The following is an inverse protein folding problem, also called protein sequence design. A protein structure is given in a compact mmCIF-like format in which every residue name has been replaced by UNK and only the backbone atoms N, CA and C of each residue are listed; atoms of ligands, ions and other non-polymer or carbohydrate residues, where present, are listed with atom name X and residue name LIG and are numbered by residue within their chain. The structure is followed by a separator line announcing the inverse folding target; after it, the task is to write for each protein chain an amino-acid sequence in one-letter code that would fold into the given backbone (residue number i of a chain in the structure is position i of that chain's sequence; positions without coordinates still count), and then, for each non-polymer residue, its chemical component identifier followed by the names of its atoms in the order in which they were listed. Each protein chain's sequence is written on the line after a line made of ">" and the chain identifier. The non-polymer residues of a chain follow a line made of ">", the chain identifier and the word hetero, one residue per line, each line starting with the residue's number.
data_IF_840993633465
#
_entry.id   IF_840993633465
#
_cell.length_a   1.000
_cell.length_b   1.000
_cell.length_c   1.000
_cell.angle_alpha   90.00
_cell.angle_beta   90.00
_cell.angle_gamma   90.00
#
_symmetry.space_group_name_H-M   'P 1'
#
loop_
_entity.id
_entity.type
_entity.pdbx_description
1 polymer ?
#
# COMPACT_ATOMS: atom_id res chain seq x y z
N UNK A 1 2.42 -17.84 -9.13
CA UNK A 1 2.52 -17.10 -8.56
C UNK A 1 3.11 -17.24 -6.83
N UNK A 2 4.20 -16.53 -6.37
CA UNK A 2 4.23 -16.86 -4.82
C UNK A 2 3.54 -16.07 -3.90
N UNK A 3 2.61 -16.55 -2.77
CA UNK A 3 1.88 -15.72 -2.08
C UNK A 3 1.89 -15.69 -0.90
N UNK A 4 2.98 -14.80 -0.22
CA UNK A 4 3.69 -14.28 0.95
C UNK A 4 2.64 -13.45 1.93
N UNK A 5 2.34 -13.94 3.09
CA UNK A 5 1.32 -12.81 4.26
C UNK A 5 3.04 -12.80 5.09
N UNK A 6 3.74 -11.66 5.02
CA UNK A 6 4.70 -11.13 6.01
C UNK A 6 4.26 -10.92 7.27
N UNK A 7 4.62 -11.60 8.27
CA UNK A 7 4.52 -11.46 9.54
C UNK A 7 5.28 -10.35 10.50
N UNK A 8 6.63 -10.05 9.98
CA UNK A 8 7.31 -8.74 10.22
C UNK A 8 6.72 -7.48 10.29
N UNK A 9 6.69 -6.39 10.81
CA UNK A 9 6.51 -5.54 11.15
C UNK A 9 7.65 -4.17 11.02
N UNK A 10 8.74 -4.44 10.73
CA UNK A 10 9.84 -3.60 10.23
C UNK A 10 9.66 -2.59 9.09
N UNK A 11 9.86 -1.71 9.06
CA UNK A 11 9.66 -1.09 7.75
C UNK A 11 10.88 -0.87 7.15
N UNK A 12 11.37 -0.90 7.66
CA UNK A 12 13.07 -1.22 6.41
C UNK A 12 13.33 -2.19 6.05
N UNK A 13 13.08 -3.52 7.11
CA UNK A 13 13.37 -4.99 6.40
C UNK A 13 11.34 -5.12 5.51
N UNK A 14 10.60 -4.89 5.46
CA UNK A 14 9.41 -5.15 4.29
C UNK A 14 9.77 -4.08 3.29
N UNK A 15 10.67 -2.81 3.24
CA UNK A 15 10.94 -2.33 2.18
C UNK A 15 11.82 -3.14 1.39
N UNK A 16 13.00 -3.26 2.19
CA UNK A 16 14.51 -4.01 1.52
C UNK A 16 14.01 -5.31 0.91
N UNK A 17 12.66 -6.41 1.78
CA UNK A 17 12.38 -7.59 0.95
C UNK A 17 12.21 -7.02 -0.23
N UNK A 18 11.06 -6.34 -0.43
CA UNK A 18 9.99 -5.94 -1.79
C UNK A 18 10.74 -5.51 -2.64
N UNK A 19 12.23 -4.69 -2.62
CA UNK A 19 13.00 -4.01 -3.30
C UNK A 19 14.33 -5.52 -3.58
N UNK A 20 14.29 -6.32 -3.06
CA UNK A 20 15.24 -7.73 -3.28
C UNK A 20 14.39 -8.58 -3.76
N UNK A 21 13.10 -9.36 -3.60
CA UNK A 21 12.34 -10.19 -4.43
C UNK A 21 12.41 -9.31 -5.77
N UNK A 22 12.14 -7.92 -6.12
CA UNK A 22 12.08 -7.40 -7.56
C UNK A 22 12.98 -7.57 -8.21
N UNK A 23 14.75 -7.01 -7.81
CA UNK A 23 15.68 -7.18 -8.23
C UNK A 23 16.22 -8.51 -8.23
N UNK A 24 15.79 -9.15 -7.21
CA UNK A 24 16.97 -10.39 -7.38
C UNK A 24 16.18 -11.52 -7.98
N UNK A 25 15.19 -11.63 -7.89
CA UNK A 25 14.65 -12.75 -8.01
C UNK A 25 13.62 -13.16 -10.09
N UNK A 26 13.64 -14.10 -10.11
CA UNK A 26 12.67 -14.27 -11.24
C UNK A 26 11.55 -14.76 -11.26
N UNK A 27 10.49 -14.62 -9.91
CA UNK A 27 9.39 -15.00 -9.80
C UNK A 27 8.17 -14.35 -9.91
N UNK A 28 6.79 -14.34 -9.69
CA UNK A 28 6.05 -13.40 -9.48
C UNK A 28 5.49 -13.61 -8.16
N UNK A 29 5.17 -12.31 -7.54
CA UNK A 29 4.68 -12.28 -6.25
C UNK A 29 3.49 -11.82 -5.73
N UNK A 30 3.00 -12.16 -4.88
CA UNK A 30 1.45 -11.18 -4.44
C UNK A 30 2.65 -11.37 -2.70
N UNK A 31 2.27 -10.42 -2.13
CA UNK A 31 2.75 -9.94 -0.22
C UNK A 31 1.87 -9.29 -0.03
N UNK A 32 1.27 -9.28 1.11
CA UNK A 32 0.92 -9.08 2.30
C UNK A 32 1.66 -8.18 3.44
N UNK A 33 1.78 -7.37 3.84
CA UNK A 33 2.56 -6.83 4.97
C UNK A 33 1.98 -5.83 5.54
N UNK A 34 2.37 -5.50 7.29
CA UNK A 34 1.83 -4.06 8.02
C UNK A 34 3.40 -3.85 8.64
N UNK A 35 3.54 -2.42 8.69
CA UNK A 35 4.69 -1.86 9.13
C UNK A 35 4.27 -1.20 10.52
N UNK A 36 5.17 -1.03 11.32
CA UNK A 36 5.01 -0.33 12.76
C UNK A 36 5.18 1.43 12.19
N UNK A 37 4.71 2.08 13.00
CA UNK A 37 4.50 3.78 13.17
C UNK A 37 6.13 4.04 12.32
N UNK A 38 5.47 4.34 11.24
CA UNK A 38 6.59 4.96 10.41
C UNK A 38 5.98 5.65 8.75
N UNK A 39 6.78 6.79 8.18
CA UNK A 39 6.56 7.47 7.06
C UNK A 39 7.96 6.56 5.96
N UNK A 40 7.20 6.23 4.94
CA UNK A 40 7.53 5.91 3.72
C UNK A 40 7.58 7.11 2.83
N UNK A 41 8.71 7.81 2.13
CA UNK A 41 8.63 8.77 0.97
C UNK A 41 8.73 8.09 -0.23
N UNK A 42 8.63 8.44 -0.94
CA UNK A 42 8.38 8.13 -2.47
C UNK A 42 10.15 8.53 -2.67
N UNK A 43 10.79 7.75 -3.91
CA UNK A 43 11.73 7.88 -4.72
C UNK A 43 12.48 8.89 -4.42
N UNK A 44 12.06 10.02 -5.43
CA UNK A 44 11.71 11.27 -5.73
C UNK A 44 11.74 12.62 -4.83
N UNK A 45 11.41 12.55 -4.01
CA UNK A 45 10.62 13.24 -2.64
C UNK A 45 12.11 13.82 -2.12
N UNK A 46 11.73 15.14 -2.14
CA UNK A 46 12.35 15.80 -0.53
C UNK A 46 11.59 15.60 0.53
N UNK A 47 12.48 14.71 1.45
CA UNK A 47 11.97 14.56 2.98
C UNK A 47 11.50 15.17 3.52
N UNK A 48 11.95 16.28 3.67
CA UNK A 48 11.91 17.74 5.05
C UNK A 48 10.84 18.62 4.44
N UNK A 49 10.59 18.09 3.32
CA UNK A 49 9.03 19.24 2.64
C UNK A 49 8.02 18.55 2.88
N UNK A 50 7.68 16.87 2.95
CA UNK A 50 6.73 15.72 3.14
C UNK A 50 6.19 15.85 4.66
N UNK A 51 6.86 16.06 5.29
CA UNK A 51 7.33 15.19 7.02
C UNK A 51 7.15 16.88 7.96
N UNK A 52 6.24 16.61 8.90
CA UNK A 52 6.11 17.58 10.31
C UNK A 52 7.95 16.83 10.91
N UNK A 53 8.57 17.29 10.63
CA UNK A 53 10.21 17.26 11.31
C UNK A 53 9.60 17.27 12.80
N UNK A 54 8.96 17.78 13.58
CA UNK A 54 9.04 18.23 15.00
C UNK A 54 8.00 17.13 15.34
N UNK A 55 7.13 16.91 14.75
CA UNK A 55 6.21 15.61 15.37
C UNK A 55 6.78 14.54 14.96
N UNK A 56 7.41 14.44 13.98
CA UNK A 56 8.36 13.08 13.61
C UNK A 56 9.83 12.61 14.48
N UNK A 57 10.44 13.65 15.16
CA UNK A 57 11.70 13.70 15.66
C UNK A 57 11.00 13.37 17.47
N UNK A 58 9.92 14.16 17.46
CA UNK A 58 9.18 14.18 18.94
C UNK A 58 8.84 12.35 19.81
N UNK A 59 8.09 12.20 18.42
CA UNK A 59 7.52 10.42 18.55
C UNK A 59 8.79 9.47 17.96
N UNK A 60 9.91 9.49 17.47
CA UNK A 60 11.26 8.78 17.23
C UNK A 60 10.24 8.08 15.74
N UNK A 61 9.24 8.09 15.01
CA UNK A 61 9.03 7.97 14.08
C UNK A 61 9.90 7.53 12.69
N UNK A 62 10.12 6.32 12.22
CA UNK A 62 11.04 6.43 11.14
C UNK A 62 10.84 6.82 9.83
N UNK A 63 11.60 7.40 9.40
CA UNK A 63 11.12 7.86 7.57
C UNK A 63 12.26 7.03 6.76
N UNK A 64 11.49 6.23 5.89
CA UNK A 64 12.26 4.93 4.90
C UNK A 64 11.80 5.80 3.29
N UNK A 65 12.89 5.56 2.50
CA UNK A 65 12.40 5.97 1.14
C UNK A 65 12.35 4.50 0.19
N UNK A 66 10.95 4.26 -0.32
CA UNK A 66 10.61 3.06 -1.34
C UNK A 66 11.47 3.84 -2.65
N UNK A 67 11.43 2.20 -3.52
CA UNK A 67 12.22 2.23 -5.03
C UNK A 67 10.97 3.00 -5.67
N UNK A 68 10.12 2.86 -5.09
CA UNK A 68 8.84 3.56 -6.59
C UNK A 68 8.42 5.27 -6.30
N UNK A 69 7.76 5.81 -7.28
CA UNK A 69 7.47 6.88 -7.02
C UNK A 69 6.41 7.77 -5.87
N UNK A 70 5.57 8.62 -5.87
CA UNK A 70 4.14 8.98 -5.60
C UNK A 70 4.98 9.82 -4.28
N UNK A 71 3.88 10.43 -3.57
CA UNK A 71 3.92 11.11 -2.19
C UNK A 71 3.98 10.41 -1.00
N UNK A 72 3.97 11.04 0.09
CA UNK A 72 4.75 10.49 1.43
C UNK A 72 3.32 9.69 1.56
N UNK A 73 3.42 8.23 2.83
CA UNK A 73 2.27 8.30 3.02
C UNK A 73 2.51 7.56 4.67
N UNK A 74 1.73 7.77 5.43
CA UNK A 74 2.02 7.12 6.84
C UNK A 74 1.52 6.33 6.82
N UNK A 75 2.51 5.25 7.72
CA UNK A 75 1.78 3.48 8.10
C UNK A 75 1.99 3.19 9.15
N UNK A 76 1.02 2.53 9.90
CA UNK A 76 0.70 1.77 11.15
C UNK A 76 0.06 0.65 11.25
N UNK A 77 0.06 0.17 12.35
CA UNK A 77 -0.29 -0.87 12.57
C UNK A 77 -1.88 -1.53 11.75
N UNK A 78 -2.57 -0.16 11.98
CA UNK A 78 -4.03 -0.53 11.29
C UNK A 78 -3.80 -0.13 9.44
N UNK A 79 -2.72 -0.01 8.72
CA UNK A 79 -2.94 0.18 7.48
C UNK A 79 -2.19 -1.25 7.24
N UNK A 80 -2.50 -1.76 6.26
CA UNK A 80 -2.55 -3.31 5.20
C UNK A 80 -1.63 -2.68 4.09
N UNK A 81 -0.74 -3.42 3.68
CA UNK A 81 0.08 -2.91 2.42
C UNK A 81 0.04 -4.42 1.42
N UNK A 82 -0.13 -4.21 0.22
CA UNK A 82 -0.05 -5.56 -0.70
C UNK A 82 0.80 -4.98 -1.67
N UNK A 83 1.39 -5.92 -2.48
CA UNK A 83 2.65 -5.49 -3.56
C UNK A 83 2.55 -6.87 -4.62
N UNK A 84 2.25 -6.19 -5.56
CA UNK A 84 2.97 -7.71 -6.82
C UNK A 84 3.69 -7.35 -7.60
N UNK A 85 4.56 -8.34 -7.79
CA UNK A 85 5.90 -7.89 -8.59
C UNK A 85 4.90 -9.30 -9.62
N UNK A 86 5.22 -8.46 -10.94
CA UNK A 86 4.91 -9.39 -12.15
C UNK A 86 5.91 -9.52 -13.16
N UNK A 87 6.90 -10.65 -13.93
CA UNK A 87 7.48 -10.77 -14.75
C UNK A 87 7.60 -10.83 -16.13
N UNK A 88 7.68 -10.22 -16.85
CA UNK A 88 7.99 -10.17 -18.73
C UNK A 88 6.77 -9.57 -19.00
N UNK A 89 5.63 -8.99 -17.69
CA UNK A 89 4.54 -8.41 -18.00
C UNK A 89 4.52 -6.68 -18.77
N UNK A 90 5.78 -5.90 -19.28
CA UNK A 90 5.39 -4.57 -19.52
C UNK A 90 4.74 -3.57 -19.85
N UNK A 91 3.92 -4.74 -20.76
CA UNK A 91 2.56 -4.16 -21.17
C UNK A 91 1.25 -3.57 -19.83
N UNK A 92 1.50 -4.10 -18.65
CA UNK A 92 0.51 -4.08 -18.11
C UNK A 92 1.05 -2.81 -16.76
N UNK A 93 2.20 -1.67 -16.99
CA UNK A 93 2.80 -1.12 -16.96
C UNK A 93 1.75 0.11 -16.69
N UNK A 94 1.36 1.12 -15.51
CA UNK A 94 0.60 1.79 -15.82
C UNK A 94 -1.02 1.48 -15.94
N UNK A 95 -1.50 0.10 -15.78
CA UNK A 95 -2.77 -0.77 -15.49
C UNK A 95 -2.96 -1.10 -14.09
N UNK A 96 -3.53 0.55 -13.55
CA UNK A 96 -3.51 0.33 -11.88
C UNK A 96 -4.90 -0.80 -11.78
N UNK A 97 -5.37 -0.05 -12.38
CA UNK A 97 -7.10 -1.42 -12.13
C UNK A 97 -6.49 -2.98 -12.22
N UNK A 98 -5.89 -3.48 -13.28
CA UNK A 98 -5.38 -5.00 -13.40
C UNK A 98 -5.15 -4.92 -11.70
N UNK A 99 -4.09 -4.60 -11.29
CA UNK A 99 -3.44 -4.89 -9.78
C UNK A 99 -4.20 -4.58 -8.74
N UNK A 100 -5.08 -3.55 -9.03
CA UNK A 100 -6.28 -3.34 -7.44
C UNK A 100 -7.77 -3.92 -7.82
N UNK A 101 -7.89 -4.37 -9.00
CA UNK A 101 -8.99 -4.72 -9.04
C UNK A 101 -9.68 -6.22 -7.87
N UNK A 102 -8.42 -7.35 -7.46
CA UNK A 102 -8.87 -8.12 -6.62
C UNK A 102 -9.33 -7.03 -5.62
N UNK A 103 -8.70 -6.06 -4.58
CA UNK A 103 -8.98 -5.11 -3.99
C UNK A 103 -10.43 -4.79 -3.71
N UNK A 104 -10.63 -4.30 -4.81
CA UNK A 104 -11.77 -3.82 -5.36
C UNK A 104 -13.25 -5.11 -5.36
N UNK A 105 -12.65 -5.90 -5.74
CA UNK A 105 -13.63 -7.10 -5.77
C UNK A 105 -14.52 -7.60 -4.27
N UNK A 106 -13.38 -7.85 -3.45
CA UNK A 106 -13.02 -8.57 -2.11
C UNK A 106 -14.02 -7.67 -1.32
N UNK A 107 -13.86 -6.37 -1.64
CA UNK A 107 -14.72 -4.87 -0.80
C UNK A 107 -16.29 -4.73 -1.27
N UNK A 108 -15.99 -4.77 -2.70
CA UNK A 108 -17.54 -4.93 -3.15
C UNK A 108 -18.69 -6.49 -3.06
N UNK A 109 -17.66 -7.51 -2.71
CA UNK A 109 -18.27 -8.68 -1.95
C UNK A 109 -18.69 -8.54 -0.69
N UNK A 110 -17.94 -7.82 0.15
CA UNK A 110 -18.60 -7.44 1.76
C UNK A 110 -19.58 -6.23 1.85
N UNK A 111 -19.67 -5.47 0.74
CA UNK A 111 -21.02 -4.73 0.55
C UNK A 111 -20.44 -3.35 0.59
N UNK A 112 -19.09 -3.21 0.55
CA UNK A 112 -18.34 -2.11 0.64
C UNK A 112 -17.90 -1.12 -1.11
N UNK A 113 -18.72 0.00 -0.84
CA UNK A 113 -18.67 0.33 -2.83
C UNK A 113 -17.64 0.89 -3.10
N UNK A 114 -15.99 0.14 -3.49
CA UNK A 114 -14.94 0.45 -3.53
C UNK A 114 -15.03 0.17 -4.74
N UNK A 115 -14.10 1.65 -5.46
CA UNK A 115 -13.64 1.70 -7.42
C UNK A 115 -12.55 2.55 -6.86
N UNK A 116 -11.89 2.03 -8.28
CA UNK A 116 -10.54 2.70 -8.71
C UNK A 116 -11.22 4.21 -8.95
N UNK A 117 -10.71 5.17 -8.89
CA UNK A 117 -10.36 6.62 -9.24
C UNK A 117 -9.30 7.44 -9.99
N UNK A 118 -9.53 7.96 -10.88
CA UNK A 118 -8.67 8.67 -11.30
C UNK A 118 -7.37 7.74 -11.86
N UNK A 119 -5.76 7.80 -11.67
CA UNK A 119 -4.93 7.45 -11.97
C UNK A 119 -4.39 5.56 -10.95
N UNK A 120 -4.67 6.25 -9.58
CA UNK A 120 -4.06 4.83 -8.71
C UNK A 120 -4.56 5.46 -7.27
N UNK A 121 -5.77 5.80 -6.92
CA UNK A 121 -6.46 5.82 -5.93
C UNK A 121 -7.54 5.29 -6.26
N UNK A 122 -8.06 4.08 -4.44
CA UNK A 122 -9.02 4.04 -4.35
C UNK A 122 -9.89 4.74 -3.40
N UNK A 123 -11.18 4.56 -3.80
CA UNK A 123 -12.35 5.49 -3.07
C UNK A 123 -13.30 4.52 -2.46
N UNK A 124 -13.76 4.69 -1.29
CA UNK A 124 -15.38 4.61 -1.03
C UNK A 124 -15.78 6.08 -0.62
N UNK A 125 -17.15 5.97 -1.63
CA UNK A 125 -18.03 6.72 -1.64
C UNK A 125 -17.38 8.24 -1.60
N UNK A 126 -16.16 8.09 -2.35
CA UNK A 126 -15.36 9.68 -3.09
C UNK A 126 -14.32 9.84 -1.63
N UNK A 127 -14.00 9.22 -0.67
CA UNK A 127 -13.18 9.23 0.14
C UNK A 127 -11.93 7.78 -0.25
N UNK A 128 -10.49 8.37 -0.06
CA UNK A 128 -9.17 7.69 -0.17
C UNK A 128 -9.51 6.82 0.74
N UNK A 129 -9.53 5.45 0.43
CA UNK A 129 -8.56 4.27 1.50
C UNK A 129 -7.56 3.41 0.90
N UNK A 130 -6.79 3.79 -0.40
CA UNK A 130 -5.88 2.95 -1.07
C UNK A 130 -4.93 4.39 -1.83
N UNK A 131 -3.57 4.36 -1.88
CA UNK A 131 -2.83 4.96 -2.52
C UNK A 131 -1.93 3.87 -3.03
N UNK A 132 -1.54 3.84 -4.67
CA UNK A 132 -1.03 3.10 -5.34
C UNK A 132 0.08 4.03 -5.94
N UNK A 133 1.25 2.81 -5.85
CA UNK A 133 2.66 3.14 -6.95
C UNK A 133 3.29 2.13 -7.76
N UNK A 134 3.92 2.30 -9.17
CA UNK A 134 4.78 1.56 -9.45
C UNK A 134 6.31 1.61 -9.48
N UNK A 135 6.43 0.66 -10.07
CA UNK A 135 8.09 0.79 -11.08
C UNK A 135 8.19 -0.73 -11.66
N UNK A 136 9.12 0.26 -12.91
CA UNK A 136 9.04 -1.05 -13.46
C UNK A 136 10.77 -1.05 -14.24
N UNK A 137 11.58 -2.26 -14.22
CA UNK A 137 12.79 -2.38 -15.10
C UNK A 137 12.35 -3.67 -16.09
N UNK A 138 13.59 -3.98 -16.93
CA UNK A 138 14.29 -4.85 -17.86
C UNK A 138 13.15 -6.31 -17.57
N UNK A 139 13.23 -6.37 -16.34
CA UNK A 139 12.64 -7.87 -15.58
C UNK A 139 11.01 -7.71 -15.54
N UNK A 140 10.65 -6.71 -14.92
CA UNK A 140 9.07 -6.43 -14.81
C UNK A 140 8.51 -5.27 -14.41
N UNK A 141 7.32 -5.64 -13.71
CA UNK A 141 7.40 -4.62 -12.74
C UNK A 141 6.80 -4.85 -11.35
N UNK A 142 7.01 -4.10 -10.25
CA UNK A 142 6.54 -3.88 -8.90
C UNK A 142 5.39 -2.98 -8.75
N UNK A 143 4.11 -3.56 -8.07
CA UNK A 143 3.28 -2.43 -8.25
C UNK A 143 2.96 -2.84 -6.31
N UNK A 144 2.40 -1.36 -5.80
CA UNK A 144 2.45 -1.83 -4.14
C UNK A 144 1.18 -0.98 -4.05
N UNK A 145 0.59 -0.84 -2.99
CA UNK A 145 -0.61 0.25 -2.47
C UNK A 145 -0.86 -0.26 -0.68
N UNK A 146 -1.21 0.92 -0.16
CA UNK A 146 -1.81 1.49 1.11
C UNK A 146 -3.27 0.52 0.73
N UNK A 147 -3.33 -0.17 1.77
CA UNK A 147 -5.29 -0.25 2.84
C UNK A 147 -5.21 0.57 3.64
N UNK A 148 -6.02 1.44 4.44
CA UNK A 148 -6.02 2.05 4.96
C UNK A 148 -7.30 1.23 5.98
N UNK A 149 -7.11 0.28 6.58
CA UNK A 149 -7.73 -0.67 6.94
C UNK A 149 -8.51 0.12 8.65
N UNK A 150 -7.63 0.33 9.56
CA UNK A 150 -8.25 0.57 10.67
C UNK A 150 -7.06 1.68 10.90
N UNK A 151 -6.42 2.77 10.02
CA UNK A 151 -5.23 3.66 10.77
C UNK A 151 -5.82 4.27 11.47
N UNK A 152 -4.58 5.20 12.33
CA UNK A 152 -4.73 5.90 13.03
C UNK A 152 -4.90 7.65 12.06
N UNK A 153 -5.79 8.15 12.12
CA UNK A 153 -5.88 9.70 11.20
C UNK A 153 -5.28 10.60 11.44
N UNK A 154 -5.51 10.41 13.41
CA UNK A 154 -4.49 11.39 13.91
C UNK A 154 -3.20 11.46 13.73
N UNK A 155 -2.81 10.50 13.78
CA UNK A 155 -0.77 10.63 13.83
C UNK A 155 -0.64 10.77 12.24
N UNK A 156 -1.81 10.14 11.40
CA UNK A 156 -1.25 10.38 9.77
C UNK A 156 -1.40 11.82 9.64
N UNK A 157 -2.55 12.75 10.16
CA UNK A 157 -2.71 13.97 9.55
C UNK A 157 -1.73 15.23 10.46
N UNK A 158 -0.81 14.65 11.34
CA UNK A 158 0.77 15.27 12.33
C UNK A 158 1.47 14.69 11.73
N UNK A 159 1.71 13.80 10.81
CA UNK A 159 3.05 13.24 10.36
C UNK A 159 3.55 13.78 9.43
N UNK A 160 2.40 14.31 8.35
CA UNK A 160 2.71 14.38 7.12
C UNK A 160 2.24 15.78 6.55
N UNK A 161 3.18 17.09 5.90
CA UNK A 161 3.06 18.20 5.72
C UNK A 161 2.12 18.07 4.30
N UNK A 162 1.14 18.64 4.29
CA UNK A 162 0.23 19.08 3.74
C UNK A 162 0.90 20.01 2.73
N UNK A 163 1.57 20.23 1.92
CA UNK A 163 2.03 21.38 0.49
C UNK A 163 1.32 22.17 0.36
N UNK A 164 0.99 23.59 0.75
CA UNK A 164 0.03 24.48 0.43
C UNK A 164 -0.26 24.70 -1.14
N UNK A 165 0.71 24.17 -2.32
CA UNK A 165 0.96 24.92 -3.09
C UNK A 165 0.48 23.58 -4.07
N UNK A 166 0.18 22.32 -3.79
CA UNK A 166 -0.50 20.85 -4.23
C UNK A 166 -2.10 21.50 -3.87
N UNK A 167 -2.23 22.06 -2.88
CA UNK A 167 -3.90 22.43 -2.56
C UNK A 167 -4.00 23.45 -3.86
N UNK A 168 -3.04 24.59 -4.12
CA UNK A 168 -3.70 25.24 -4.79
C UNK A 168 -4.02 25.33 -6.22
N UNK A 169 -3.74 23.51 -6.88
CA UNK A 169 -3.45 23.21 -8.18
C UNK A 169 -4.84 22.44 -8.61
N UNK A 170 -5.47 21.77 -7.69
CA UNK A 170 -6.58 21.62 -7.37
C UNK A 170 -7.39 21.77 -6.21
N UNK A 171 -9.14 22.37 -6.22
CA UNK A 171 -9.67 22.73 -5.39
C UNK A 171 -9.97 21.59 -4.17
N UNK A 172 -8.76 21.61 -3.26
CA UNK A 172 -8.70 20.33 -1.99
C UNK A 172 -9.05 21.10 -1.27
N UNK A 173 -10.09 20.04 -0.63
CA UNK A 173 -10.45 20.42 1.11
C UNK A 173 -9.28 19.40 1.88
N UNK A 174 -9.25 19.83 3.22
CA UNK A 174 -8.69 19.26 3.84
C UNK A 174 -7.94 17.66 3.51
N UNK A 175 -6.88 17.46 4.09
CA UNK A 175 -6.11 16.09 4.01
C UNK A 175 -7.62 14.85 4.71
N UNK A 176 -7.55 15.35 5.97
CA UNK A 176 -8.14 15.03 6.52
C UNK A 176 -10.10 14.32 6.09
N UNK A 177 -10.24 15.39 5.00
CA UNK A 177 -11.65 15.18 4.61
C UNK A 177 -11.66 13.90 3.40
N UNK A 178 -10.55 13.71 2.82
CA UNK A 178 -10.43 12.93 1.72
C UNK A 178 -9.83 11.85 1.88
N UNK A 179 -9.48 11.32 3.42
CA UNK A 179 -9.35 9.72 3.55
C UNK A 179 -10.43 9.26 4.20
N UNK A 180 -10.57 7.97 4.21
CA UNK A 180 -11.37 6.80 5.21
C UNK A 180 -10.79 5.22 5.60
N UNK A 181 -11.32 4.95 6.72
CA UNK A 181 -10.91 3.22 6.93
C UNK A 181 -11.71 2.75 6.35
N UNK A 182 -11.23 1.29 5.78
CA UNK A 182 -12.22 0.42 5.30
C UNK A 182 -13.13 0.03 6.20
N UNK A 183 -12.64 -0.16 7.47
CA UNK A 183 -13.44 -1.13 8.50
C UNK A 183 -14.63 -0.12 8.82
N UNK A 184 -14.94 1.26 8.64
CA UNK A 184 -16.13 2.13 9.15
C UNK A 184 -16.41 2.15 8.09
N UNK A 185 -16.45 1.31 7.09
CA UNK A 185 -17.72 1.17 5.59
C UNK A 185 -17.92 -0.22 5.48
N UNK A 186 -17.30 -1.55 6.33
CA UNK A 186 -17.99 -2.96 6.87
C UNK A 186 -19.45 -2.97 7.30
N UNK A 187 -20.16 -3.68 7.19
CA UNK A 187 -21.79 -4.13 7.69
C UNK A 187 -21.29 -5.13 9.45
N UNK A 188 -19.95 -5.69 8.45
CA UNK A 188 -19.94 -6.70 9.98
C UNK A 188 -18.27 -6.23 10.19
N UNK A 189 -18.09 -6.08 11.49
CA UNK A 189 -16.72 -5.92 11.69
C UNK A 189 -16.16 -7.34 11.81
N UNK A 190 -14.96 -6.79 11.33
CA UNK A 190 -13.62 -8.03 10.92
C UNK A 190 -12.33 -7.74 11.23
N UNK A 191 -11.53 -8.34 11.70
CA UNK A 191 -10.37 -7.57 12.28
C UNK A 191 -9.53 -7.64 10.84
N UNK A 192 -8.07 -6.91 11.27
CA UNK A 192 -6.76 -6.63 9.82
C UNK A 192 -6.83 -8.12 9.75
N UNK A 193 -6.26 -8.95 10.09
CA UNK A 193 -5.68 -10.33 9.96
C UNK A 193 -7.16 -11.35 9.38
N UNK A 194 -8.31 -11.08 9.34
CA UNK A 194 -9.26 -11.85 8.56
C UNK A 194 -9.58 -11.10 7.13
N UNK A 195 -9.35 -9.88 7.16
CA UNK A 195 -9.21 -9.37 6.23
C UNK A 195 -8.35 -9.44 5.35
N UNK A 196 -6.81 -9.64 6.03
CA UNK A 196 -5.81 -9.80 4.96
C UNK A 196 -6.10 -11.41 4.39
N UNK A 197 -6.63 -12.33 5.33
CA UNK A 197 -6.69 -14.13 5.01
C UNK A 197 -7.76 -13.94 3.84
N UNK A 198 -9.15 -13.11 3.78
CA UNK A 198 -9.96 -13.11 3.01
C UNK A 198 -9.35 -12.33 1.21
N UNK A 199 -8.16 -11.71 1.48
CA UNK A 199 -7.65 -11.15 0.42
C UNK A 199 -6.97 -12.17 -0.27
N UNK A 200 -5.90 -12.56 0.78
CA UNK A 200 -4.67 -14.16 0.32
C UNK A 200 -5.50 -14.82 -0.79
N UNK A 201 -7.28 -15.50 0.29
CA UNK A 201 -7.75 -16.51 -0.35
C UNK A 201 -8.20 -16.30 -1.94
N UNK A 202 -8.93 -14.99 -1.92
CA UNK A 202 -9.20 -13.79 -2.94
C UNK A 202 -7.85 -14.13 -4.53
N UNK A 203 -6.95 -13.35 -3.88
CA UNK A 203 -5.54 -14.36 -4.95
C UNK A 203 -5.72 -15.13 -5.17
N UNK A 204 -5.31 -16.29 -4.62
CA UNK A 204 -5.56 -17.92 -4.67
C UNK A 204 -6.26 -18.43 -6.03
N UNK A 205 -7.31 -18.08 -5.03
CA UNK A 205 -8.77 -18.40 -5.68
C UNK A 205 -9.02 -17.90 -7.88
N UNK A 206 -8.17 -16.97 -7.53
CA UNK A 206 -8.39 -16.47 -8.95
C UNK A 206 -6.94 -15.96 -9.86
N UNK A 207 -6.46 -17.12 -9.51
CA UNK A 207 -5.12 -17.14 -10.10
C UNK A 207 -4.89 -18.80 -9.63
N UNK A 208 -4.64 -19.76 -10.83
CA UNK A 208 -4.50 -21.17 -10.95
C UNK A 208 -3.24 -21.38 -10.52
N UNK A 209 -2.35 -20.69 -10.60
CA UNK A 209 -0.54 -20.90 -10.47
C UNK A 209 0.02 -20.11 -9.07
N UNK A 210 -1.67 -19.14 -8.42
CA UNK A 210 -1.03 -19.00 -6.94
C UNK A 210 -0.71 -20.24 -6.38
N UNK A 211 0.51 -19.99 -4.96
CA UNK A 211 0.55 -20.69 -3.80
C UNK A 211 0.93 -20.17 -2.89
N UNK A 212 0.65 -20.58 -1.83
CA UNK A 212 1.26 -19.97 -0.35
C UNK A 212 2.69 -20.09 -0.47
N UNK A 213 3.30 -19.10 0.17
CA UNK A 213 4.90 -19.78 0.73
C UNK A 213 5.31 -18.37 1.84
N UNK A 214 5.79 -19.30 2.36
CA UNK A 214 6.58 -18.71 3.35
C UNK A 214 8.47 -18.65 3.05
N UNK A 215 9.00 -17.45 3.55
CA UNK A 215 10.07 -17.03 3.36
C UNK A 215 11.36 -18.09 4.27
N UNK A 216 12.10 -18.19 3.44
CA UNK A 216 13.28 -19.02 4.26
C UNK A 216 14.55 -17.98 4.54
N UNK A 217 15.43 -18.67 5.08
CA UNK A 217 16.73 -17.93 5.55
C UNK A 217 17.65 -17.47 3.82
N UNK A 218 17.14 -18.43 3.42
CA UNK A 218 18.06 -18.75 1.71
C UNK A 218 16.70 -17.89 0.59
N UNK A 219 15.86 -17.02 1.38
CA UNK A 219 15.78 -16.15 0.15
C UNK A 219 15.85 -14.84 0.95
N UNK A 220 16.53 -14.14 1.50
CA UNK A 220 16.66 -13.36 2.28
C UNK A 220 18.21 -12.74 2.02
#
# INVERSE_FOLDING_TARGET
>A
MLVINQKTTSPSFNLALEEYLFKNTNRDYFMLWRNERSIIVGKNQNTYAEINYKYVSENKIPVIRRITGGGAVFHDLGNLNFTFIKRGQRDTFNNYEYFTRPVVELLQSLGVPAELSGRNDLLIKGMKFSGNAQCADDTGILHHGTLLFDADMGSLSQALNVNPLKLKSKSIRSVRSRVTNISEHLAKKITIEEFSDLLIKKIIDSNADAMPYELTPDDI
#
